data_IF_823132292216
#
_entry.id   IF_823132292216
#
_cell.length_a   1.000
_cell.length_b   1.000
_cell.length_c   1.000
_cell.angle_alpha   90.00
_cell.angle_beta   90.00
_cell.angle_gamma   90.00
#
_symmetry.space_group_name_H-M   'P 1'
#
loop_
_entity.id
_entity.type
_entity.pdbx_description
1 polymer ?
#
# COMPACT_ATOMS: atom_id res chain seq x y z
N UNK A 1 -23.94 29.95 -57.10
CA UNK A 1 -24.34 28.52 -56.37
C UNK A 1 -22.59 28.46 -55.78
N UNK A 2 -22.52 28.35 -54.84
CA UNK A 2 -21.06 28.35 -54.15
C UNK A 2 -21.08 26.80 -53.36
N UNK A 3 -20.68 25.81 -54.36
CA UNK A 3 -19.93 24.39 -53.62
C UNK A 3 -18.58 24.96 -52.56
N UNK A 4 -18.63 24.72 -51.17
CA UNK A 4 -17.80 24.45 -50.12
C UNK A 4 -17.59 22.77 -50.64
N UNK A 5 -15.73 23.24 -50.91
CA UNK A 5 -15.09 21.86 -50.56
C UNK A 5 -14.80 21.69 -49.53
N UNK A 6 -15.77 20.58 -49.32
CA UNK A 6 -15.60 19.87 -48.39
C UNK A 6 -14.24 19.22 -48.01
N UNK A 7 -13.40 19.61 -47.24
CA UNK A 7 -11.65 18.97 -46.81
C UNK A 7 -11.78 17.59 -46.82
N UNK A 8 -11.55 16.04 -47.63
CA UNK A 8 -12.05 15.73 -47.17
C UNK A 8 -10.67 15.16 -46.48
N UNK A 9 -10.93 15.06 -44.81
CA UNK A 9 -9.84 14.17 -44.09
C UNK A 9 -9.34 12.69 -44.57
N UNK A 10 -8.84 12.45 -44.53
CA UNK A 10 -8.30 11.05 -45.10
C UNK A 10 -8.43 10.08 -43.96
N UNK A 11 -9.32 9.16 -43.97
CA UNK A 11 -10.07 8.00 -43.06
C UNK A 11 -9.03 7.38 -41.76
N UNK A 12 -7.44 7.19 -42.48
CA UNK A 12 -6.72 7.00 -41.93
C UNK A 12 -6.70 7.75 -39.99
N UNK A 13 -6.43 8.85 -40.41
CA UNK A 13 -6.53 10.04 -39.07
C UNK A 13 -7.77 9.90 -38.12
N UNK A 14 -9.11 9.28 -38.47
CA UNK A 14 -10.06 8.67 -37.81
C UNK A 14 -9.52 7.51 -37.52
N UNK A 15 -9.15 6.40 -38.07
CA UNK A 15 -8.54 5.05 -37.64
C UNK A 15 -7.90 5.00 -36.78
N UNK A 16 -6.83 6.09 -36.70
CA UNK A 16 -5.72 5.86 -36.07
C UNK A 16 -6.42 6.36 -34.74
N UNK A 17 -7.16 7.36 -34.59
CA UNK A 17 -8.05 8.31 -33.31
C UNK A 17 -8.51 7.56 -32.80
N UNK A 18 -9.12 6.49 -33.46
CA UNK A 18 -10.20 5.41 -32.53
C UNK A 18 -9.16 4.24 -32.43
N UNK A 19 -8.57 3.38 -32.92
CA UNK A 19 -7.66 2.70 -32.70
C UNK A 19 -6.75 3.36 -31.15
N UNK A 20 -6.43 4.42 -31.14
CA UNK A 20 -5.55 5.19 -29.82
C UNK A 20 -6.70 5.28 -28.99
N UNK A 21 -8.06 5.57 -29.24
CA UNK A 21 -9.20 5.39 -27.73
C UNK A 21 -9.16 4.23 -27.52
N UNK A 22 -9.62 2.73 -27.99
CA UNK A 22 -10.07 1.72 -28.05
C UNK A 22 -8.78 1.65 -26.93
N UNK A 23 -7.53 1.51 -27.61
CA UNK A 23 -6.30 0.50 -27.07
C UNK A 23 -6.24 1.54 -25.23
N UNK A 24 -6.48 2.82 -25.41
CA UNK A 24 -6.70 3.62 -23.95
C UNK A 24 -7.70 2.96 -23.11
N UNK A 25 -8.47 2.16 -23.64
CA UNK A 25 -10.19 2.23 -22.75
C UNK A 25 -10.02 0.51 -22.62
N UNK A 26 -8.60 0.15 -22.55
CA UNK A 26 -8.84 -1.51 -22.81
C UNK A 26 -7.80 -1.71 -21.59
N UNK A 27 -6.68 -0.72 -21.08
CA UNK A 27 -5.67 -0.56 -20.25
C UNK A 27 -6.22 -0.34 -18.43
N UNK A 28 -7.42 0.02 -18.43
CA UNK A 28 -7.57 0.51 -16.81
C UNK A 28 -8.42 -0.16 -16.23
N UNK A 29 -8.11 -1.35 -16.29
CA UNK A 29 -8.94 -2.47 -15.27
C UNK A 29 -8.00 -3.34 -14.45
N UNK A 30 -8.20 -2.83 -13.15
CA UNK A 30 -7.35 -4.15 -12.12
C UNK A 30 -5.54 -4.17 -11.93
N UNK A 31 -5.35 -2.76 -11.35
CA UNK A 31 -4.76 -3.21 -9.92
C UNK A 31 -4.38 -1.86 -8.74
N UNK A 32 -5.06 -1.71 -8.70
CA UNK A 32 -5.08 -0.83 -7.11
C UNK A 32 -5.13 -1.94 -6.55
N UNK A 33 -3.95 -1.57 -5.77
CA UNK A 33 -3.77 -2.42 -4.45
C UNK A 33 -4.19 -1.89 -3.49
N UNK A 34 -5.37 -1.58 -2.74
CA UNK A 34 -5.50 -0.94 -1.34
C UNK A 34 -4.73 -1.51 -0.37
N UNK A 35 -4.21 -1.00 0.28
CA UNK A 35 -3.22 -1.12 1.21
C UNK A 35 -4.38 -1.24 2.32
N UNK A 36 -4.64 -2.63 3.04
CA UNK A 36 -5.49 -2.80 3.79
C UNK A 36 -5.01 -2.09 4.88
N UNK A 37 -6.09 -1.50 5.26
CA UNK A 37 -5.61 -0.34 6.88
C UNK A 37 -6.79 -1.02 7.84
N UNK A 38 -6.06 -1.13 9.06
CA UNK A 38 -7.26 -2.07 9.83
C UNK A 38 -8.08 -1.13 10.61
N UNK A 39 -9.80 -0.99 10.82
CA UNK A 39 -10.48 -0.51 11.43
C UNK A 39 -10.44 -1.00 12.82
N UNK A 40 -9.96 0.20 14.22
CA UNK A 40 -10.25 -0.20 15.40
C UNK A 40 -11.16 0.29 15.80
N UNK A 41 -11.79 1.69 15.21
CA UNK A 41 -12.49 2.61 15.55
C UNK A 41 -14.17 2.39 14.83
N UNK A 42 -15.14 3.26 14.93
CA UNK A 42 -16.27 3.23 14.65
C UNK A 42 -16.21 4.15 13.43
N UNK A 43 -16.78 3.99 12.31
CA UNK A 43 -16.56 4.58 10.86
C UNK A 43 -17.56 6.27 11.81
N UNK A 44 -17.04 7.05 11.29
CA UNK A 44 -17.42 8.26 11.16
C UNK A 44 -18.81 8.54 10.52
N UNK A 45 -19.48 9.50 11.20
CA UNK A 45 -20.89 9.86 10.70
C UNK A 45 -21.01 10.32 9.02
N UNK A 46 -20.03 10.93 8.72
CA UNK A 46 -20.03 11.97 7.19
C UNK A 46 -19.31 11.07 6.29
N UNK A 47 -18.81 9.71 6.76
CA UNK A 47 -18.55 7.99 5.50
C UNK A 47 -19.67 7.95 4.75
N UNK A 48 -19.66 8.33 3.83
CA UNK A 48 -20.82 7.66 2.90
C UNK A 48 -21.26 6.04 2.69
N UNK A 49 -20.26 5.73 2.97
CA UNK A 49 -20.43 4.26 2.83
C UNK A 49 -20.65 3.60 3.85
N UNK A 50 -21.31 3.64 4.77
CA UNK A 50 -22.15 3.54 6.00
C UNK A 50 -23.46 3.97 5.92
N UNK A 51 -23.09 5.64 5.86
CA UNK A 51 -24.42 6.64 6.39
C UNK A 51 -25.04 7.84 5.25
N UNK A 52 -24.81 7.00 3.99
CA UNK A 52 -25.86 7.48 2.74
C UNK A 52 -26.15 5.93 1.89
N UNK A 53 -26.67 6.45 1.07
CA UNK A 53 -27.39 5.60 -0.42
C UNK A 53 -26.35 4.95 -1.27
N UNK A 54 -25.15 5.11 -0.99
CA UNK A 54 -24.69 4.02 -1.18
C UNK A 54 -23.94 2.52 -0.49
N UNK A 55 -24.61 2.85 0.63
CA UNK A 55 -25.09 1.61 1.14
C UNK A 55 -26.04 1.04 0.97
N UNK A 56 -26.39 -0.31 0.58
CA UNK A 56 -27.98 -0.52 0.22
C UNK A 56 -28.53 -1.03 1.39
N UNK A 57 -27.78 -1.54 2.39
CA UNK A 57 -28.90 -1.53 3.97
C UNK A 57 -29.24 -0.11 4.70
N UNK A 58 -28.76 1.19 4.23
CA UNK A 58 -29.07 2.48 4.26
C UNK A 58 -29.99 2.80 3.62
N UNK A 59 -29.63 2.60 1.84
CA UNK A 59 -30.89 3.20 1.11
C UNK A 59 -32.63 2.57 1.71
N UNK A 60 -32.30 1.10 2.24
CA UNK A 60 -33.87 0.64 2.31
C UNK A 60 -33.86 0.38 3.93
N UNK A 61 -33.27 1.38 4.23
CA UNK A 61 -33.65 1.69 6.00
C UNK A 61 -33.26 0.59 7.37
N UNK A 62 -32.13 -0.29 6.69
CA UNK A 62 -31.55 -0.99 7.18
C UNK A 62 -30.14 -0.47 7.91
N UNK A 63 -30.08 0.88 7.90
CA UNK A 63 -28.46 1.02 8.15
C UNK A 63 -27.59 0.96 9.29
N UNK A 64 -26.68 1.43 9.61
CA UNK A 64 -26.13 1.33 11.23
C UNK A 64 -27.01 2.27 12.18
N UNK A 65 -27.04 1.60 13.34
CA UNK A 65 -26.04 -0.12 13.92
C UNK A 65 -26.92 -1.34 13.34
N UNK A 66 -26.04 -2.27 12.21
CA UNK A 66 -26.67 -3.70 11.66
C UNK A 66 -25.53 -4.31 10.98
N UNK A 67 -25.35 -5.15 11.70
CA UNK A 67 -23.77 -6.07 11.00
C UNK A 67 -23.62 -6.01 9.28
N UNK A 68 -24.76 -6.61 8.58
CA UNK A 68 -24.69 -6.25 7.39
C UNK A 68 -24.24 -4.65 6.63
N UNK A 69 -25.11 -3.90 7.10
CA UNK A 69 -24.98 -2.45 6.81
C UNK A 69 -23.49 -2.15 7.11
N UNK A 70 -22.86 -2.05 8.35
CA UNK A 70 -21.56 -1.84 8.64
C UNK A 70 -20.25 -3.54 7.96
N UNK A 71 -20.32 -4.34 7.34
CA UNK A 71 -19.46 -5.61 6.60
C UNK A 71 -19.61 -5.04 5.52
N UNK A 72 -20.45 -4.36 4.51
CA UNK A 72 -20.93 -3.83 3.13
C UNK A 72 -20.14 -2.57 3.34
N UNK A 73 -20.55 -1.41 3.98
CA UNK A 73 -19.50 -0.61 4.34
C UNK A 73 -18.37 -0.40 4.04
N UNK A 74 -18.07 -1.63 5.38
CA UNK A 74 -16.19 -1.71 5.66
C UNK A 74 -16.09 -2.52 4.28
N UNK A 75 -16.52 -3.17 3.90
CA UNK A 75 -15.81 -3.82 2.35
C UNK A 75 -15.79 -3.19 1.17
N UNK A 76 -16.59 -2.00 1.03
CA UNK A 76 -16.68 -1.04 0.39
C UNK A 76 -15.28 0.25 0.44
N UNK A 77 -15.14 0.68 1.90
CA UNK A 77 -13.68 1.12 2.14
C UNK A 77 -12.56 0.37 1.71
N UNK A 78 -12.50 -1.34 1.72
CA UNK A 78 -11.49 -1.40 1.48
C UNK A 78 -10.85 -1.68 0.12
N UNK A 79 -12.12 -2.18 -0.50
CA UNK A 79 -12.28 -2.16 -2.43
C UNK A 79 -12.43 -0.74 -2.90
N UNK A 80 -12.93 0.48 -2.20
CA UNK A 80 -12.62 1.41 -3.03
C UNK A 80 -13.89 1.90 -4.42
N UNK A 81 -14.73 0.42 -4.10
CA UNK A 81 -15.57 0.94 -5.51
C UNK A 81 -16.92 0.08 -4.53
N UNK A 82 -17.99 -0.50 -4.88
CA UNK A 82 -19.03 -1.05 -4.66
C UNK A 82 -18.91 -2.59 -4.81
N UNK A 83 -19.07 -3.30 -3.28
CA UNK A 83 -18.50 -4.59 -3.30
C UNK A 83 -19.51 -5.49 -3.88
N UNK A 84 -20.46 -5.56 -4.21
CA UNK A 84 -21.65 -6.61 -4.53
C UNK A 84 -21.88 -7.51 -3.83
N UNK A 85 -21.93 -7.41 -2.51
CA UNK A 85 -21.84 -8.38 -1.79
C UNK A 85 -23.36 -8.65 -1.62
N UNK A 86 -23.65 -9.44 -0.88
CA UNK A 86 -25.13 -10.32 -0.32
C UNK A 86 -26.45 -8.92 0.26
N UNK A 87 -27.39 -8.72 -0.42
CA UNK A 87 -27.99 -7.75 -0.08
C UNK A 87 -29.33 -8.02 0.93
N UNK A 88 -29.53 -9.44 1.28
CA UNK A 88 -29.99 -10.34 2.24
C UNK A 88 -29.64 -10.32 3.85
N UNK A 89 -30.17 -10.61 4.44
CA UNK A 89 -29.86 -11.28 5.97
C UNK A 89 -28.61 -11.76 5.58
N UNK A 90 -27.91 -11.49 7.16
CA UNK A 90 -26.19 -11.93 7.41
C UNK A 90 -26.00 -13.83 6.87
N UNK A 91 -27.40 -14.31 7.19
CA UNK A 91 -27.15 -15.87 7.16
C UNK A 91 -27.01 -16.30 5.88
N UNK A 92 -27.21 -15.51 4.59
CA UNK A 92 -27.19 -15.62 3.77
C UNK A 92 -26.07 -15.21 2.92
N UNK A 93 -25.42 -14.27 3.42
CA UNK A 93 -24.04 -13.66 2.60
C UNK A 93 -23.08 -15.13 2.32
N UNK A 94 -22.45 -15.71 2.59
CA UNK A 94 -22.21 -16.95 2.46
C UNK A 94 -22.21 -17.84 1.77
N UNK A 95 -23.39 -17.99 0.99
CA UNK A 95 -23.88 -19.19 0.40
C UNK A 95 -24.58 -18.03 -1.46
N UNK A 96 -24.22 -16.59 -1.07
CA UNK A 96 -24.70 -15.80 -1.78
C UNK A 96 -23.60 -15.25 -3.35
N UNK A 97 -24.30 -15.68 -4.26
CA UNK A 97 -23.52 -15.64 -5.41
C UNK A 97 -22.88 -14.00 -5.91
N UNK A 98 -21.89 -13.74 -5.40
CA UNK A 98 -21.37 -12.42 -5.51
C UNK A 98 -20.22 -12.29 -6.34
N UNK A 99 -19.31 -13.66 -6.81
CA UNK A 99 -18.41 -13.70 -7.82
C UNK A 99 -16.88 -14.04 -6.56
N UNK A 100 -17.18 -13.72 -5.43
CA UNK A 100 -15.71 -13.63 -4.17
C UNK A 100 -15.48 -15.49 -4.04
N UNK A 101 -13.85 -15.41 -3.73
CA UNK A 101 -14.06 -16.98 -3.20
C UNK A 101 -14.41 -17.38 -1.72
N UNK A 102 -14.84 -18.30 -1.21
CA UNK A 102 -15.01 -18.51 -0.14
C UNK A 102 -13.90 -19.88 0.40
N UNK A 103 -13.77 -19.40 2.30
CA UNK A 103 -12.79 -20.65 2.67
C UNK A 103 -12.96 -20.79 4.30
N UNK A 104 -12.20 -21.22 4.82
CA UNK A 104 -12.04 -21.46 6.28
C UNK A 104 -11.28 -20.73 6.90
N UNK A 105 -9.98 -19.87 6.63
CA UNK A 105 -8.95 -19.59 6.77
C UNK A 105 -9.04 -18.13 6.97
N UNK A 106 -8.79 -17.60 8.74
CA UNK A 106 -8.96 -16.22 8.67
C UNK A 106 -8.16 -15.09 7.71
N UNK A 107 -8.32 -14.17 6.79
CA UNK A 107 -7.58 -13.36 6.48
C UNK A 107 -8.17 -12.06 6.19
N UNK A 108 -6.78 -11.02 6.59
CA UNK A 108 -7.20 -9.22 6.87
C UNK A 108 -8.03 -9.30 5.65
N UNK A 109 -8.67 -8.70 5.68
CA UNK A 109 -9.84 -7.82 4.96
C UNK A 109 -11.18 -8.94 4.61
N UNK A 110 -11.29 -10.39 5.19
CA UNK A 110 -11.90 -11.42 4.86
C UNK A 110 -13.42 -10.76 5.75
N UNK A 111 -14.39 -11.41 5.20
CA UNK A 111 -15.77 -10.71 5.99
C UNK A 111 -16.19 -12.44 6.47
N UNK A 112 -16.11 -12.40 7.83
CA UNK A 112 -16.80 -13.58 8.49
C UNK A 112 -18.34 -14.03 8.51
N UNK A 113 -18.61 -15.30 8.36
CA UNK A 113 -20.26 -15.34 8.31
C UNK A 113 -20.55 -16.01 9.15
N UNK A 114 -21.86 -15.99 9.97
CA UNK A 114 -22.39 -17.19 10.81
C UNK A 114 -24.26 -16.89 10.42
N UNK A 115 -24.09 -18.49 11.02
CA UNK A 115 -25.71 -18.45 10.88
C UNK A 115 -26.24 -19.25 12.76
N UNK A 116 -27.61 -18.95 12.64
CA UNK A 116 -27.78 -19.65 14.04
C UNK A 116 -29.71 -19.79 13.27
N UNK A 117 -30.01 -20.90 14.16
CA UNK A 117 -31.55 -21.35 14.08
C UNK A 117 -32.02 -21.32 15.49
N UNK A 118 -33.12 -20.04 16.30
CA UNK A 118 -33.40 -20.45 17.14
C UNK A 118 -34.86 -19.50 17.14
N UNK A 119 -35.68 -21.21 18.02
CA UNK A 119 -37.20 -20.81 18.29
C UNK A 119 -37.60 -20.85 16.53
N UNK A 120 -37.38 -21.30 15.47
CA UNK A 120 -38.03 -21.21 14.10
C UNK A 120 -37.59 -20.31 13.42
N UNK A 121 -36.90 -19.73 13.94
CA UNK A 121 -36.40 -18.55 13.08
C UNK A 121 -34.90 -18.75 12.55
N UNK A 122 -34.22 -18.53 11.44
CA UNK A 122 -32.79 -18.60 11.15
C UNK A 122 -32.43 -16.93 11.30
N UNK A 123 -31.63 -16.61 11.76
CA UNK A 123 -30.54 -15.51 11.82
C UNK A 123 -29.37 -15.79 11.35
N UNK A 124 -28.06 -14.23 11.39
CA UNK A 124 -26.88 -14.80 11.50
C UNK A 124 -26.39 -13.34 11.34
N UNK A 125 -24.98 -13.42 11.44
CA UNK A 125 -23.97 -12.57 11.63
C UNK A 125 -22.60 -12.09 11.21
N UNK A 126 -22.27 -11.13 10.46
CA UNK A 126 -21.30 -10.96 9.74
C UNK A 126 -20.24 -10.70 10.23
N UNK A 127 -19.08 -9.81 10.04
CA UNK A 127 -17.91 -8.91 10.57
C UNK A 127 -16.54 -9.45 10.07
N UNK A 128 -16.07 -8.14 9.54
CA UNK A 128 -14.38 -8.49 9.08
C UNK A 128 -13.40 -8.57 9.75
N UNK A 129 -12.75 -9.32 9.21
CA UNK A 129 -11.42 -9.42 9.83
C UNK A 129 -10.62 -8.41 9.34
N UNK A 130 -10.14 -7.81 10.55
CA UNK A 130 -8.99 -6.16 10.92
C UNK A 130 -7.88 -6.62 10.54
N UNK A 131 -7.60 -8.02 11.73
CA UNK A 131 -6.24 -8.55 12.05
C UNK A 131 -5.78 -9.90 12.02
N UNK A 132 -4.85 -10.73 11.61
CA UNK A 132 -4.52 -11.33 12.13
C UNK A 132 -3.63 -11.92 12.84
N UNK A 133 -2.99 -11.82 14.06
CA UNK A 133 -1.65 -11.85 14.72
C UNK A 133 -1.42 -12.72 16.23
N UNK A 134 -0.47 -12.83 15.84
CA UNK A 134 -0.34 -13.96 17.41
C UNK A 134 -1.13 -15.08 17.58
N UNK A 135 -1.87 -15.58 16.49
CA UNK A 135 -3.19 -16.77 16.77
C UNK A 135 -4.14 -16.16 17.34
N UNK A 136 -4.21 -15.03 17.32
CA UNK A 136 -5.82 -13.75 17.42
C UNK A 136 -5.83 -13.17 16.00
N UNK A 137 -6.96 -13.67 16.23
CA UNK A 137 -8.10 -13.00 15.08
C UNK A 137 -8.92 -11.65 15.42
N UNK A 138 -8.37 -10.35 14.69
CA UNK A 138 -9.49 -9.30 15.39
C UNK A 138 -10.79 -8.58 14.53
N UNK A 139 -11.59 -9.10 15.39
CA UNK A 139 -12.69 -8.82 14.15
C UNK A 139 -13.44 -7.20 14.54
N UNK A 140 -14.03 -6.37 13.01
CA UNK A 140 -15.12 -5.16 13.34
C UNK A 140 -16.38 -5.90 13.21
N UNK A 141 -17.24 -5.38 14.04
CA UNK A 141 -18.52 -5.46 13.68
C UNK A 141 -19.65 -4.49 14.50
N UNK A 142 -21.01 -4.55 13.79
CA UNK A 142 -21.77 -3.75 14.35
C UNK A 142 -23.11 -4.08 14.99
N UNK A 143 -23.95 -4.17 15.60
CA UNK A 143 -25.37 -5.39 16.07
C UNK A 143 -26.39 -4.47 15.67
N UNK A 144 -27.27 -5.39 15.17
CA UNK A 144 -28.79 -4.34 15.00
C UNK A 144 -29.38 -3.99 16.07
N UNK A 145 -30.24 -2.50 16.93
CA UNK A 145 -30.47 -2.27 18.12
C UNK A 145 -29.41 -2.39 19.29
N UNK A 146 -28.33 -2.37 18.76
CA UNK A 146 -27.22 -2.73 20.09
C UNK A 146 -26.11 -1.39 19.52
N UNK A 147 -25.29 -2.19 19.60
CA UNK A 147 -23.52 -1.19 19.71
C UNK A 147 -23.19 -0.79 17.90
N UNK A 148 -23.12 0.64 17.78
CA UNK A 148 -22.75 0.83 16.35
C UNK A 148 -21.50 0.05 16.01
N UNK A 149 -20.39 0.07 16.84
CA UNK A 149 -19.59 -0.40 16.58
C UNK A 149 -18.41 -0.78 17.78
N UNK A 150 -18.27 -2.40 17.41
CA UNK A 150 -17.28 -2.99 18.70
C UNK A 150 -16.12 -4.12 18.14
N UNK A 151 -15.40 -4.29 19.04
CA UNK A 151 -14.18 -5.19 18.50
C UNK A 151 -14.17 -6.64 18.96
N UNK A 152 -14.45 -7.86 18.52
CA UNK A 152 -14.75 -9.06 18.48
C UNK A 152 -13.17 -10.06 18.73
N UNK A 153 -12.56 -11.03 19.71
CA UNK A 153 -11.61 -11.08 19.37
C UNK A 153 -11.93 -12.83 19.02
N UNK A 154 -11.36 -13.85 18.22
CA UNK A 154 -10.90 -15.26 18.74
C UNK A 154 -9.68 -15.75 18.30
N UNK A 155 -9.30 -16.87 18.71
CA UNK A 155 -8.40 -17.88 18.57
C UNK A 155 -8.54 -18.45 17.31
N UNK A 156 -7.12 -18.14 15.81
CA UNK A 156 -7.43 -18.52 14.52
C UNK A 156 -7.28 -20.52 14.66
N UNK A 157 -7.32 -21.20 15.57
CA UNK A 157 -8.12 -22.58 15.60
C UNK A 157 -9.32 -22.49 16.09
N UNK A 158 -10.30 -21.69 16.43
CA UNK A 158 -11.72 -22.01 17.05
C UNK A 158 -12.12 -22.14 16.03
N UNK A 159 -13.18 -23.08 15.97
CA UNK A 159 -14.06 -23.50 14.77
C UNK A 159 -15.37 -22.87 15.36
N UNK A 160 -15.60 -22.18 16.21
CA UNK A 160 -16.89 -21.43 15.96
C UNK A 160 -16.41 -19.56 15.53
N UNK A 161 -15.28 -19.47 15.94
CA UNK A 161 -14.48 -18.10 15.70
C UNK A 161 -15.72 -16.68 16.30
N UNK A 162 -15.52 -17.52 17.71
CA UNK A 162 -15.43 -16.46 18.82
C UNK A 162 -17.22 -16.55 18.95
N UNK A 163 -18.20 -17.23 18.50
CA UNK A 163 -19.68 -17.51 18.63
C UNK A 163 -19.47 -18.68 18.59
N UNK A 164 -19.78 -19.29 20.26
CA UNK A 164 -19.97 -20.70 20.28
C UNK A 164 -21.36 -20.61 20.28
N UNK A 165 -22.32 -20.03 20.19
CA UNK A 165 -23.52 -20.45 20.04
C UNK A 165 -24.43 -20.75 18.54
N UNK A 166 -23.39 -19.92 18.13
CA UNK A 166 -24.19 -20.31 16.16
C UNK A 166 -22.64 -21.16 15.09
N UNK A 167 -23.11 -21.59 13.85
CA UNK A 167 -22.53 -21.94 12.86
C UNK A 167 -22.20 -21.24 12.65
N UNK A 168 -20.82 -21.69 12.49
CA UNK A 168 -19.56 -20.59 11.71
C UNK A 168 -19.43 -20.85 10.31
N UNK A 169 -20.33 -20.37 8.68
CA UNK A 169 -20.09 -20.86 8.20
C UNK A 169 -19.01 -20.56 7.34
N UNK A 170 -18.21 -19.65 7.38
CA UNK A 170 -16.79 -19.49 7.08
C UNK A 170 -16.66 -17.74 6.56
N UNK A 171 -15.39 -17.91 5.50
CA UNK A 171 -15.08 -16.45 5.14
C UNK A 171 -15.19 -15.98 3.54
N UNK A 172 -15.68 -14.97 3.88
CA UNK A 172 -15.70 -14.50 1.94
C UNK A 172 -14.72 -13.50 1.77
N UNK A 173 -13.81 -14.00 1.01
CA UNK A 173 -12.32 -13.24 0.46
C UNK A 173 -13.02 -11.88 -0.43
N UNK A 174 -12.27 -10.93 0.11
CA UNK A 174 -12.50 -9.70 -0.96
C UNK A 174 -11.70 -9.43 -1.69
N UNK A 175 -10.05 -10.16 -1.29
CA UNK A 175 -9.03 -9.59 -1.76
C UNK A 175 -7.65 -10.27 -1.35
N UNK A 176 -7.05 -10.61 -1.72
CA UNK A 176 -5.32 -11.21 -0.73
C UNK A 176 -4.89 -9.79 -0.24
N UNK A 177 -5.36 -9.77 1.19
CA UNK A 177 -4.42 -8.41 2.13
C UNK A 177 -3.36 -8.85 2.91
N UNK A 178 -2.97 -10.11 2.75
CA UNK A 178 -1.72 -10.75 3.69
C UNK A 178 -0.78 -11.12 3.62
N UNK A 179 0.10 -10.91 2.68
CA UNK A 179 1.06 -11.52 2.01
C UNK A 179 2.62 -10.55 2.22
N UNK A 180 3.32 -11.35 3.31
CA UNK A 180 4.56 -10.72 3.50
C UNK A 180 5.73 -11.41 2.73
N UNK A 181 6.02 -10.50 1.60
CA UNK A 181 6.78 -11.11 0.75
C UNK A 181 8.10 -12.40 1.33
N UNK A 182 8.43 -13.19 1.24
CA UNK A 182 9.47 -13.87 1.44
C UNK A 182 9.14 -15.46 0.43
N UNK A 183 10.44 -15.45 -0.74
CA UNK A 183 10.42 -15.93 -1.76
C UNK A 183 9.44 -15.32 -2.73
N UNK A 184 10.55 -14.90 -4.17
CA UNK A 184 9.95 -15.05 -5.64
C UNK A 184 8.92 -16.05 -5.92
N UNK A 185 7.64 -15.77 -6.57
CA UNK A 185 7.86 -16.07 -7.94
C UNK A 185 6.37 -15.45 -8.44
N UNK A 186 6.36 -14.59 -9.14
CA UNK A 186 5.92 -13.54 -10.43
C UNK A 186 4.39 -13.10 -10.20
N UNK A 187 3.86 -12.13 -10.17
CA UNK A 187 2.58 -11.26 -10.58
C UNK A 187 1.81 -10.78 -9.61
N UNK A 188 2.41 -9.33 -8.97
CA UNK A 188 1.36 -8.54 -9.28
C UNK A 188 0.52 -7.66 -8.10
N UNK A 189 1.16 -6.65 -7.49
CA UNK A 189 0.46 -5.84 -6.66
C UNK A 189 -0.40 -5.58 -5.17
N UNK A 190 0.00 -5.08 -4.46
CA UNK A 190 1.16 -4.74 -3.43
C UNK A 190 0.65 -3.74 -2.57
N UNK A 191 1.33 -4.67 -1.76
CA UNK A 191 1.44 -4.27 0.06
C UNK A 191 1.93 -2.79 0.09
N UNK A 192 1.79 -1.44 0.46
CA UNK A 192 2.51 -0.27 0.90
C UNK A 192 3.79 -0.76 1.98
N UNK A 193 4.85 -1.20 1.36
CA UNK A 193 5.69 -1.60 2.69
C UNK A 193 6.73 -0.65 1.93
N UNK A 194 6.45 0.99 2.64
CA UNK A 194 7.71 1.62 2.42
C UNK A 194 8.77 1.17 2.78
N UNK A 195 9.72 1.18 1.87
CA UNK A 195 11.45 0.89 1.87
C UNK A 195 12.30 1.73 1.77
N UNK A 196 13.43 1.73 2.08
CA UNK A 196 14.42 2.74 0.81
C UNK A 196 14.12 2.60 -0.56
N UNK A 197 14.94 4.31 -1.12
CA UNK A 197 14.14 3.96 -2.49
C UNK A 197 14.03 5.36 -2.81
N UNK A 198 13.58 5.73 -4.17
CA UNK A 198 13.15 7.05 -4.40
C UNK A 198 11.76 7.31 -4.33
N UNK A 199 11.32 8.70 -4.13
CA UNK A 199 9.71 8.74 -3.79
C UNK A 199 9.65 10.25 -4.58
N UNK A 200 8.67 10.35 -4.82
CA UNK A 200 8.02 11.53 -5.37
C UNK A 200 6.86 11.99 -4.41
N UNK A 201 6.87 13.77 -4.06
CA UNK A 201 6.58 13.77 -2.82
C UNK A 201 4.79 14.11 -3.72
N UNK A 202 4.14 13.82 -3.17
CA UNK A 202 3.09 14.12 -3.66
C UNK A 202 1.60 15.13 -2.57
N UNK A 203 1.76 16.38 -2.71
CA UNK A 203 1.05 17.06 -1.88
C UNK A 203 0.39 18.63 -2.50
N UNK A 204 -0.50 19.44 -1.57
CA UNK A 204 -1.22 20.59 -2.30
C UNK A 204 -0.25 21.35 -2.45
N UNK A 205 0.67 21.79 -1.75
CA UNK A 205 1.64 22.89 -0.97
C UNK A 205 2.63 22.54 -0.73
N UNK A 206 3.11 21.80 0.79
CA UNK A 206 4.58 21.66 0.28
C UNK A 206 4.25 20.59 1.84
N UNK A 207 5.87 19.77 1.59
CA UNK A 207 5.70 18.65 2.81
C UNK A 207 6.96 19.24 3.56
N UNK A 208 6.65 19.30 5.05
CA UNK A 208 7.99 19.51 5.84
C UNK A 208 8.80 18.08 6.19
N UNK A 209 10.07 18.73 5.53
CA UNK A 209 11.12 17.99 6.27
C UNK A 209 11.83 18.67 7.56
N UNK A 210 11.49 17.26 8.52
CA UNK A 210 11.86 17.86 10.39
C UNK A 210 13.14 16.96 10.80
N UNK A 211 13.88 17.59 11.89
CA UNK A 211 15.44 16.90 12.52
C UNK A 211 14.92 15.60 12.89
N UNK A 212 13.69 15.49 13.32
CA UNK A 212 13.20 13.99 13.79
C UNK A 212 11.80 13.07 13.73
N UNK A 213 11.64 11.95 13.14
CA UNK A 213 10.93 11.21 12.53
C UNK A 213 9.58 11.43 13.72
N UNK A 214 9.18 12.56 14.41
CA UNK A 214 7.70 12.91 14.55
C UNK A 214 7.18 14.34 13.97
N UNK A 215 6.22 14.56 14.13
CA UNK A 215 5.45 15.57 13.78
C UNK A 215 5.56 17.04 14.60
N UNK A 216 5.85 16.69 15.99
CA UNK A 216 6.51 17.73 17.03
C UNK A 216 7.75 17.86 16.32
N UNK A 217 8.88 17.53 16.24
CA UNK A 217 9.94 17.93 16.12
C UNK A 217 10.41 19.30 14.59
N UNK A 218 10.95 19.85 15.16
CA UNK A 218 11.71 20.98 14.20
C UNK A 218 12.00 20.99 12.92
N UNK A 219 11.09 21.21 11.84
CA UNK A 219 11.18 21.87 10.72
C UNK A 219 12.33 22.34 9.84
N UNK A 220 13.42 21.90 9.44
CA UNK A 220 14.12 21.82 8.85
C UNK A 220 14.25 22.20 7.07
N UNK A 221 13.10 21.93 6.53
CA UNK A 221 13.32 22.09 4.96
C UNK A 221 11.26 22.24 4.68
N UNK A 222 11.36 23.08 3.69
CA UNK A 222 10.07 22.70 3.03
C UNK A 222 9.83 22.32 1.39
N UNK A 223 9.69 20.80 0.92
CA UNK A 223 9.59 20.92 -0.19
C UNK A 223 8.53 20.58 -0.91
N UNK A 224 8.57 20.98 -2.29
CA UNK A 224 7.73 20.90 -3.05
C UNK A 224 7.08 20.11 -3.95
N UNK A 225 5.81 19.92 -4.28
CA UNK A 225 4.80 19.01 -5.05
C UNK A 225 5.70 18.44 -5.87
N UNK A 226 5.95 16.89 -6.62
CA UNK A 226 6.49 16.54 -7.81
C UNK A 226 8.29 16.01 -7.45
N UNK A 227 8.76 16.77 -6.44
CA UNK A 227 10.43 16.52 -6.34
C UNK A 227 10.30 15.05 -6.13
N UNK A 228 11.52 14.57 -6.71
CA UNK A 228 11.95 13.23 -6.21
C UNK A 228 12.95 13.53 -4.91
N UNK A 229 13.18 12.33 -3.45
CA UNK A 229 13.77 11.98 -2.84
C UNK A 229 13.93 10.97 -2.63
N UNK A 230 15.46 10.80 -2.11
CA UNK A 230 16.03 9.49 -2.13
C UNK A 230 16.08 9.43 -0.61
N UNK A 231 15.24 8.15 0.20
CA UNK A 231 14.91 7.84 1.09
C UNK A 231 15.90 6.60 1.41
N UNK A 232 17.31 6.74 2.73
CA UNK A 232 18.25 5.92 2.94
C UNK A 232 17.64 4.77 4.20
N UNK A 233 16.25 5.62 5.11
CA UNK A 233 15.85 5.17 6.14
C UNK A 233 14.55 5.20 6.78
N UNK A 234 14.15 4.04 6.90
CA UNK A 234 12.31 3.91 7.17
C UNK A 234 12.21 3.88 8.51
N UNK A 235 11.45 4.71 9.09
CA UNK A 235 11.04 4.71 10.56
C UNK A 235 9.52 4.64 11.13
N UNK A 236 8.91 3.78 11.89
CA UNK A 236 7.28 4.64 11.83
C UNK A 236 7.63 4.92 13.50
N UNK A 237 6.72 6.06 13.21
CA UNK A 237 6.82 6.89 14.82
C UNK A 237 5.36 8.11 14.25
N UNK A 238 4.84 8.29 15.44
CA UNK A 238 3.77 9.01 15.72
C UNK A 238 3.05 9.20 15.02
N UNK A 239 2.39 7.79 14.81
CA UNK A 239 1.15 7.34 13.79
C UNK A 239 1.61 7.79 11.25
N UNK A 240 2.84 7.89 11.06
CA UNK A 240 3.21 7.93 10.43
C UNK A 240 4.45 7.29 9.64
N UNK A 241 4.92 6.92 8.58
CA UNK A 241 6.19 6.40 8.13
C UNK A 241 6.98 7.38 7.60
N UNK A 242 7.90 7.51 8.24
CA UNK A 242 8.98 8.83 8.36
C UNK A 242 10.45 8.20 6.92
N UNK A 243 10.32 8.82 6.27
CA UNK A 243 11.89 8.32 5.55
C UNK A 243 12.56 9.38 5.82
N UNK A 244 14.51 8.88 5.85
CA UNK A 244 15.32 10.02 5.86
C UNK A 244 16.01 9.68 4.61
N UNK A 245 15.98 11.36 4.53
CA UNK A 245 16.90 11.49 3.04
C UNK A 245 17.50 13.16 2.78
N UNK A 246 18.48 12.90 2.25
CA UNK A 246 19.13 14.74 1.93
C UNK A 246 18.55 15.07 0.54
N UNK A 247 18.12 16.49 0.83
CA UNK A 247 17.25 17.35 -0.07
C UNK A 247 17.81 18.68 -0.04
N UNK A 248 18.72 19.19 -1.09
CA UNK A 248 19.91 20.47 -1.24
C UNK A 248 20.90 20.75 0.31
N UNK A 249 21.44 19.70 0.54
CA UNK A 249 22.57 19.84 1.99
C UNK A 249 21.64 19.54 2.89
N UNK A 250 20.35 19.34 2.93
CA UNK A 250 19.93 19.33 4.30
C UNK A 250 19.31 18.16 4.64
N UNK A 251 19.46 17.66 5.61
CA UNK A 251 18.75 16.23 5.85
C UNK A 251 17.95 15.92 6.90
N UNK A 252 17.47 14.97 6.71
CA UNK A 252 15.70 14.92 7.71
C UNK A 252 15.34 14.33 7.36
N UNK A 253 13.92 13.87 8.15
CA UNK A 253 13.16 12.96 8.10
C UNK A 253 11.57 13.46 7.09
N UNK A 254 10.76 13.08 6.36
CA UNK A 254 9.66 13.54 5.73
C UNK A 254 8.88 12.42 5.85
N UNK A 255 7.58 12.71 6.21
CA UNK A 255 6.78 11.97 6.40
C UNK A 255 5.95 11.07 4.73
N UNK A 256 6.21 9.76 4.84
CA UNK A 256 6.17 8.94 3.68
C UNK A 256 4.98 8.67 2.97
N UNK A 257 3.73 9.45 3.96
CA UNK A 257 2.04 8.74 3.94
C UNK A 257 2.01 9.91 2.39
N UNK A 258 3.03 11.03 2.24
CA UNK A 258 2.59 12.12 1.53
C UNK A 258 3.55 12.14 -0.02
N UNK A 259 4.24 10.43 0.31
CA UNK A 259 5.23 10.22 -1.10
C UNK A 259 4.77 8.85 -1.96
N UNK A 260 4.90 9.16 -3.13
CA UNK A 260 4.93 7.75 -4.14
C UNK A 260 6.35 7.07 -4.35
N UNK A 261 6.55 6.10 -3.98
CA UNK A 261 7.56 5.53 -4.25
C UNK A 261 7.62 5.31 -5.88
N UNK A 262 9.06 5.34 -6.27
CA UNK A 262 9.12 5.39 -7.97
C UNK A 262 10.20 3.86 -8.10
N UNK A 263 11.35 4.05 -7.46
CA UNK A 263 11.90 2.72 -8.28
C UNK A 263 13.38 3.29 -6.88
N UNK A 264 14.10 1.78 -6.82
CA UNK A 264 14.81 1.65 -5.68
C UNK A 264 15.85 2.15 -5.47
N UNK A 265 16.83 3.01 -7.06
CA UNK A 265 17.98 3.74 -6.62
C UNK A 265 17.62 4.78 -7.47
N UNK A 266 18.04 6.27 -7.36
CA UNK A 266 18.10 7.61 -8.11
C UNK A 266 18.50 7.15 -9.58
N UNK A 267 17.87 7.71 -10.63
CA UNK A 267 18.43 8.04 -12.27
C UNK A 267 19.94 8.48 -12.20
N UNK A 268 20.48 7.92 -13.25
CA UNK A 268 22.06 8.46 -13.52
C UNK A 268 21.26 9.30 -14.12
N UNK A 269 21.01 10.57 -13.54
CA UNK A 269 20.77 12.29 -14.28
C UNK A 269 22.14 12.88 -14.53
N UNK A 270 23.06 12.40 -14.84
CA UNK A 270 24.62 13.12 -15.16
C UNK A 270 24.79 14.02 -14.16
N UNK A 271 26.08 13.36 -13.03
CA UNK A 271 26.20 14.38 -11.99
C UNK A 271 26.20 14.80 -11.01
N UNK A 272 25.90 14.22 -9.72
CA UNK A 272 26.56 15.27 -8.47
C UNK A 272 26.28 14.21 -7.16
N UNK A 273 27.42 12.83 -7.56
CA UNK A 273 27.63 11.58 -6.65
C UNK A 273 29.22 11.83 -6.49
N UNK A 274 29.41 12.08 -4.80
CA UNK A 274 30.62 12.04 -4.59
C UNK A 274 31.36 10.85 -4.89
N UNK A 275 32.55 10.93 -5.34
CA UNK A 275 33.50 9.96 -5.76
C UNK A 275 33.59 8.80 -4.34
N UNK A 276 33.19 7.48 -4.63
CA UNK A 276 33.05 6.26 -3.25
C UNK A 276 31.57 6.36 -2.61
N UNK A 277 30.23 7.36 -3.60
CA UNK A 277 29.01 7.28 -3.44
C UNK A 277 28.42 5.90 -3.93
N UNK A 278 29.28 4.73 -3.69
CA UNK A 278 28.76 3.50 -4.68
C UNK A 278 27.32 2.99 -4.51
N UNK A 279 26.17 3.38 -3.65
CA UNK A 279 24.94 3.48 -3.06
C UNK A 279 23.81 4.80 -4.08
N UNK A 280 25.10 5.45 -4.34
CA UNK A 280 24.59 6.60 -5.08
C UNK A 280 23.15 7.47 -3.87
N UNK A 281 23.47 7.71 -2.78
CA UNK A 281 22.47 8.27 -1.40
C UNK A 281 22.99 9.45 -1.79
N UNK A 282 24.26 9.87 -1.91
CA UNK A 282 24.48 11.77 -1.35
C UNK A 282 25.62 11.40 -0.31
N UNK A 283 25.84 10.69 -0.05
CA UNK A 283 26.72 10.60 1.07
C UNK A 283 27.49 9.19 1.45
N UNK A 284 29.05 9.54 1.38
CA UNK A 284 30.17 8.63 1.71
C UNK A 284 30.04 7.88 2.87
N UNK A 285 29.28 6.85 3.51
CA UNK A 285 29.62 6.40 4.31
C UNK A 285 29.76 4.37 3.87
N UNK A 286 29.56 3.57 5.36
CA UNK A 286 29.52 2.29 5.50
C UNK A 286 28.81 1.46 4.63
N UNK A 287 27.45 1.64 4.23
CA UNK A 287 26.61 1.26 3.31
C UNK A 287 27.00 1.18 2.12
N UNK A 288 27.85 2.32 1.50
CA UNK A 288 28.68 2.19 -0.08
C UNK A 288 29.41 1.56 0.04
N UNK A 289 30.17 0.44 1.29
CA UNK A 289 31.10 -0.51 1.57
C UNK A 289 30.21 -1.82 1.46
N UNK A 290 29.17 -1.68 1.87
CA UNK A 290 28.14 -2.94 1.64
C UNK A 290 28.23 -3.61 0.53
N UNK A 291 27.21 -2.27 -0.42
CA UNK A 291 27.23 -2.06 -1.86
C UNK A 291 28.37 -2.53 -2.62
N UNK A 292 29.55 -2.26 -2.37
CA UNK A 292 31.04 -2.79 -3.24
C UNK A 292 31.04 -3.95 -2.53
N UNK A 293 30.67 -4.50 -1.54
CA UNK A 293 31.29 -5.93 -1.43
C UNK A 293 30.71 -6.76 -1.71
N UNK A 294 29.00 -5.95 -2.06
CA UNK A 294 27.88 -6.71 -2.48
C UNK A 294 28.16 -6.90 -4.36
N UNK A 295 28.97 -6.40 -5.14
CA UNK A 295 29.57 -6.40 -6.55
C UNK A 295 30.55 -7.23 -6.45
N UNK A 296 31.76 -7.04 -5.48
CA UNK A 296 32.74 -7.99 -5.79
C UNK A 296 32.16 -9.31 -5.16
N UNK A 297 31.58 -9.89 -4.53
CA UNK A 297 31.09 -10.52 -4.64
C UNK A 297 30.36 -11.74 -5.58
N UNK A 298 30.05 -10.78 -6.30
CA UNK A 298 29.02 -11.19 -7.56
C UNK A 298 27.85 -11.25 -7.47
N UNK A 299 27.13 -10.62 -6.29
CA UNK A 299 25.94 -10.53 -6.00
C UNK A 299 24.89 -9.36 -6.12
N UNK A 300 26.05 -8.37 -7.02
CA UNK A 300 24.88 -7.16 -8.04
C UNK A 300 25.80 -6.57 -8.80
N UNK A 301 24.98 -6.23 -9.78
CA UNK A 301 25.24 -5.58 -10.86
C UNK A 301 25.56 -4.31 -11.24
N UNK A 302 26.38 -3.43 -10.96
CA UNK A 302 26.54 -1.87 -10.97
C UNK A 302 26.36 -1.05 -12.28
N UNK A 303 25.54 0.04 -12.22
CA UNK A 303 25.61 0.90 -13.38
C UNK A 303 27.07 1.57 -13.85
N UNK A 304 27.57 1.93 -15.26
CA UNK A 304 28.37 2.89 -15.30
C UNK A 304 28.26 4.07 -14.79
N UNK A 305 28.07 4.69 -13.79
CA UNK A 305 28.19 5.43 -13.00
C UNK A 305 28.30 4.87 -11.86
N UNK A 306 27.76 4.10 -11.44
CA UNK A 306 28.24 3.22 -9.95
C UNK A 306 29.92 2.39 -9.96
N UNK A 307 30.00 2.23 -11.80
CA UNK A 307 31.47 1.91 -12.21
C UNK A 307 32.61 2.60 -11.81
N UNK A 308 32.40 4.29 -11.52
CA UNK A 308 33.09 5.14 -11.83
C UNK A 308 33.44 5.34 -10.48
N UNK A 309 31.92 5.92 -9.52
CA UNK A 309 32.36 5.66 -8.47
C UNK A 309 32.97 5.01 -7.29
N UNK A 310 32.88 3.74 -7.66
CA UNK A 310 33.01 2.45 -7.33
C UNK A 310 34.62 1.90 -7.06
N UNK A 311 35.45 2.57 -8.18
CA UNK A 311 37.16 2.43 -8.40
C UNK A 311 37.78 3.41 -7.68
N UNK A 312 37.76 3.27 -6.48
CA UNK A 312 38.19 4.17 -5.78
C UNK A 312 39.34 4.70 -5.24
N UNK A 313 40.26 3.24 -5.75
CA UNK A 313 41.80 3.70 -5.92
C UNK A 313 42.19 3.53 -6.68
N UNK A 314 41.35 4.06 -7.94
CA UNK A 314 41.40 4.47 -9.27
C UNK A 314 42.03 3.96 -10.10
N UNK A 315 42.59 2.59 -9.96
CA UNK A 315 42.93 1.17 -10.90
C UNK A 315 42.14 0.86 -12.33
N UNK A 316 41.01 0.94 -11.95
CA UNK A 316 40.44 0.80 -13.38
C UNK A 316 39.89 -0.88 -13.02
N UNK A 317 39.91 -1.43 -11.99
CA UNK A 317 39.26 -2.55 -11.51
C UNK A 317 38.21 -2.59 -10.51
N UNK A 318 37.44 -3.00 -10.55
CA UNK A 318 36.38 -3.08 -9.03
C UNK A 318 36.52 -4.13 -8.55
N UNK A 319 37.68 -4.34 -7.79
CA UNK A 319 37.96 -5.70 -6.79
C UNK A 319 38.10 -4.77 -4.95
N UNK A 320 38.43 -5.88 -4.26
CA UNK A 320 38.23 -5.91 -2.74
C UNK A 320 39.37 -4.50 -2.18
N UNK A 321 40.27 -4.70 -2.92
CA UNK A 321 41.04 -2.75 -3.18
C UNK A 321 40.36 -1.75 -2.79
N UNK A 322 39.41 -1.65 -3.54
CA UNK A 322 38.65 -0.40 -3.64
C UNK A 322 37.76 -0.57 -2.12
N UNK A 323 36.78 -1.70 -1.87
CA UNK A 323 36.36 -1.64 -0.71
C UNK A 323 37.38 -1.52 0.40
N UNK A 324 38.44 -1.79 0.60
CA UNK A 324 39.51 -1.43 1.72
C UNK A 324 40.27 0.36 1.53
N UNK A 325 40.09 0.82 0.75
CA UNK A 325 40.29 2.13 -0.11
C UNK A 325 39.05 2.87 0.78
N UNK A 326 37.83 2.35 0.30
CA UNK A 326 36.47 3.05 0.89
C UNK A 326 36.18 3.07 2.01
N UNK A 327 36.67 2.04 3.26
CA UNK A 327 36.81 1.76 3.92
C UNK A 327 37.69 2.40 5.06
N UNK A 328 39.14 2.45 4.70
CA UNK A 328 39.61 3.81 4.77
C UNK A 328 39.69 4.98 4.87
N UNK A 329 39.21 5.72 3.50
CA UNK A 329 38.46 6.65 3.44
C UNK A 329 37.46 7.25 4.61
N UNK A 330 36.48 6.40 4.72
CA UNK A 330 35.28 6.45 5.74
C UNK A 330 35.57 6.59 7.35
N UNK A 331 36.73 5.28 7.35
CA UNK A 331 37.12 5.72 8.90
C UNK A 331 37.92 7.20 9.46
N UNK A 332 39.11 8.20 8.15
CA UNK A 332 39.37 9.20 8.78
C UNK A 332 38.63 10.04 9.20
N UNK A 333 37.46 10.10 8.17
CA UNK A 333 36.83 11.62 8.00
C UNK A 333 35.42 11.39 9.15
N UNK A 334 35.46 9.94 10.18
CA UNK A 334 34.81 10.21 11.49
C UNK A 334 35.98 10.63 12.63
N UNK A 335 37.11 10.69 12.32
CA UNK A 335 38.13 11.51 13.34
C UNK A 335 37.96 13.06 13.48
#
# INVERSE_FOLDING_TARGET
MFFKKLKRIPAMFLVCALLFTTVFSYSMIANASSSFTPRLDAPSYSNDYYYSNKNIYYQYGYGMPNCTAYAYGRAYEILGRDPGLCHYDAYEWYDYNDGYSRGQTPKVGAVACWEYYRNGETGGHVAVVEKVENGTVTFSNSAWGWENFYLTYADVNDPAMGESGWNFQGFIYLGDFGKNNNNEDDNGNDTITYKTGVYEVEVSDYLNMRESATTSSKTVYQIKNGTELYVTDVKQSGGYTWGYTTYKNVKGWVALDYCKYLRDKPLDNGNNYEHGDVNMNGVVDILDITELQMYVSKNADFTDTQLKLADVDGNGKIDISDVTELQRIISLNKA
#
